data_IF_913318694070
#
_entry.id   IF_913318694070
#
_cell.length_a   1.000
_cell.length_b   1.000
_cell.length_c   1.000
_cell.angle_alpha   90.00
_cell.angle_beta   90.00
_cell.angle_gamma   90.00
#
_symmetry.space_group_name_H-M   'P 1'
#
loop_
_entity.id
_entity.type
_entity.pdbx_description
1 polymer ?
#
# COMPACT_ATOMS: atom_id res chain seq x y z
N UNK A 1 -8.09 9.00 17.66
CA UNK A 1 -6.53 8.84 17.77
C UNK A 1 -5.45 9.63 16.66
N UNK A 2 -4.96 10.37 17.36
CA UNK A 2 -4.32 11.84 16.55
C UNK A 2 -3.48 11.41 15.00
N UNK A 3 -3.65 11.72 14.10
CA UNK A 3 -2.75 10.93 12.58
C UNK A 3 -1.10 11.00 12.93
N UNK A 4 -1.07 11.93 13.60
CA UNK A 4 0.59 11.45 14.24
C UNK A 4 1.21 10.62 14.89
N UNK A 5 0.03 9.95 15.80
CA UNK A 5 -0.20 8.65 16.45
C UNK A 5 -0.29 7.60 15.38
N UNK A 6 -0.93 7.69 14.87
CA UNK A 6 -1.26 6.74 13.79
C UNK A 6 -0.18 6.20 13.11
N UNK A 7 0.67 7.77 12.54
CA UNK A 7 2.35 7.80 11.99
C UNK A 7 2.82 6.84 12.55
N UNK A 8 3.49 7.12 13.50
CA UNK A 8 4.28 6.37 14.45
C UNK A 8 4.25 5.31 15.07
N UNK A 9 2.98 4.80 15.25
CA UNK A 9 2.87 3.36 15.59
C UNK A 9 2.90 2.39 14.03
N UNK A 10 2.40 3.35 13.15
CA UNK A 10 2.96 2.21 11.28
C UNK A 10 4.46 2.11 11.06
N UNK A 11 5.22 3.18 11.73
CA UNK A 11 6.66 3.03 11.57
C UNK A 11 6.94 2.42 12.99
N UNK A 12 6.84 2.08 13.86
CA UNK A 12 6.91 1.29 15.00
C UNK A 12 6.85 -0.24 14.44
N UNK A 13 5.83 -0.65 14.23
CA UNK A 13 5.45 -1.73 13.38
C UNK A 13 6.57 -2.54 12.82
N UNK A 14 6.41 -1.37 11.64
CA UNK A 14 7.36 -1.66 10.54
C UNK A 14 8.87 -1.89 11.26
N UNK A 15 9.19 -1.13 11.49
CA UNK A 15 11.11 -1.31 11.84
C UNK A 15 10.85 -2.34 12.51
N UNK A 16 10.34 -3.22 13.24
CA UNK A 16 10.07 -3.92 14.54
C UNK A 16 10.35 -5.80 13.20
N UNK A 17 9.03 -5.36 12.55
CA UNK A 17 8.88 -6.54 11.42
C UNK A 17 10.21 -6.64 10.39
N UNK A 18 10.28 -5.24 9.87
CA UNK A 18 12.08 -5.50 8.95
C UNK A 18 12.49 -6.32 9.66
N UNK A 19 13.04 -5.82 11.32
CA UNK A 19 14.45 -6.71 12.07
C UNK A 19 13.96 -8.05 12.21
N UNK A 20 13.08 -8.39 12.68
CA UNK A 20 12.75 -9.74 12.82
C UNK A 20 12.25 -10.53 11.88
N UNK A 21 11.70 -9.88 10.63
CA UNK A 21 11.13 -10.94 9.67
C UNK A 21 11.54 -10.73 8.11
N UNK A 22 11.64 -9.60 7.90
CA UNK A 22 11.86 -9.27 6.15
C UNK A 22 13.53 -9.22 6.48
N UNK A 23 14.52 -8.44 7.21
CA UNK A 23 15.70 -8.74 6.77
C UNK A 23 16.35 -10.13 7.02
N UNK A 24 16.00 -10.89 7.75
CA UNK A 24 16.25 -11.96 8.21
C UNK A 24 15.98 -12.83 6.99
N UNK A 25 14.93 -13.03 6.48
CA UNK A 25 14.15 -13.50 5.39
C UNK A 25 15.11 -13.78 4.08
N UNK A 26 15.57 -12.26 3.95
CA UNK A 26 15.98 -11.65 2.56
C UNK A 26 17.68 -12.06 3.00
N UNK A 27 18.34 -11.82 3.87
CA UNK A 27 19.66 -12.84 4.20
C UNK A 27 19.76 -14.36 3.96
N UNK A 28 18.73 -14.85 3.92
CA UNK A 28 18.80 -16.73 3.33
C UNK A 28 18.30 -16.96 2.08
N UNK A 29 18.52 -15.17 1.29
CA UNK A 29 18.18 -15.40 -0.18
C UNK A 29 16.50 -15.40 -0.66
N UNK A 30 15.70 -15.36 0.43
CA UNK A 30 14.02 -15.50 0.18
C UNK A 30 13.56 -14.40 -0.56
N UNK A 31 12.56 -14.90 -1.16
CA UNK A 31 11.22 -13.60 -1.36
C UNK A 31 10.13 -13.26 -0.36
N UNK A 32 10.71 -12.31 -0.34
CA UNK A 32 9.56 -12.01 0.87
C UNK A 32 7.98 -10.80 -0.30
N UNK A 33 6.42 -11.09 -0.27
CA UNK A 33 5.87 -10.14 -0.45
C UNK A 33 5.03 -9.56 0.87
N UNK A 34 5.05 -8.17 0.85
CA UNK A 34 4.20 -7.47 1.86
C UNK A 34 2.96 -7.08 1.43
N UNK A 35 1.66 -6.94 2.00
CA UNK A 35 0.90 -6.41 1.68
C UNK A 35 0.90 -5.13 2.32
N UNK A 36 1.38 -4.23 1.39
CA UNK A 36 1.42 -2.37 2.13
C UNK A 36 2.69 -2.40 2.78
N UNK A 37 3.48 -1.46 2.59
CA UNK A 37 4.70 -0.70 3.10
C UNK A 37 4.59 0.77 2.88
N UNK A 38 5.77 1.39 3.54
CA UNK A 38 6.34 2.86 2.99
C UNK A 38 5.35 3.36 2.39
N UNK A 39 4.81 3.18 0.81
CA UNK A 39 4.12 3.90 -0.06
C UNK A 39 2.63 3.61 0.44
N UNK A 40 2.17 3.09 1.20
CA UNK A 40 0.58 3.12 1.55
C UNK A 40 1.06 4.41 2.82
N UNK A 41 1.64 4.41 3.44
CA UNK A 41 2.18 5.27 4.57
C UNK A 41 1.62 7.17 3.69
N UNK A 42 3.14 6.73 2.99
CA UNK A 42 2.88 8.16 1.99
C UNK A 42 1.31 8.15 1.11
N UNK A 43 0.60 7.52 0.95
CA UNK A 43 -0.51 7.62 -0.13
C UNK A 43 -1.36 7.98 1.13
N UNK A 44 -1.62 7.05 2.07
CA UNK A 44 -2.87 7.32 3.11
C UNK A 44 -2.81 8.26 4.39
N UNK A 45 -1.36 8.64 5.03
CA UNK A 45 -1.09 9.92 5.97
C UNK A 45 -1.05 10.95 4.92
N UNK A 46 -0.01 10.83 4.39
CA UNK A 46 0.57 11.99 3.74
C UNK A 46 -0.37 12.79 3.04
N UNK A 47 -1.09 12.22 1.88
CA UNK A 47 -2.06 12.34 0.53
C UNK A 47 -3.43 12.71 1.21
N UNK A 48 -3.58 11.65 1.78
CA UNK A 48 -5.39 11.30 2.21
C UNK A 48 -5.28 12.33 3.53
N UNK A 49 -5.08 11.85 4.76
CA UNK A 49 -5.05 12.99 5.71
C UNK A 49 -4.83 14.33 5.90
N UNK A 50 -3.26 14.44 4.60
CA UNK A 50 -2.69 15.96 4.26
C UNK A 50 -1.23 15.74 5.78
N UNK A 51 -1.15 14.86 6.38
CA UNK A 51 0.24 15.01 6.91
C UNK A 51 1.58 15.56 5.98
N UNK A 52 2.45 16.53 6.22
CA UNK A 52 3.74 16.58 5.95
C UNK A 52 4.49 15.45 5.63
N UNK A 53 4.78 15.65 3.72
CA UNK A 53 5.52 14.07 3.35
C UNK A 53 7.10 14.53 4.06
N UNK A 54 7.61 15.44 4.52
CA UNK A 54 8.76 15.73 4.83
C UNK A 54 9.27 14.89 6.47
N UNK A 55 7.92 15.05 7.02
CA UNK A 55 7.61 13.80 8.31
C UNK A 55 7.29 12.80 8.24
N UNK A 56 7.11 11.99 7.01
CA UNK A 56 6.97 10.70 6.87
C UNK A 56 8.08 10.02 6.01
N UNK A 57 8.55 11.14 5.64
CA UNK A 57 10.07 10.93 5.38
C UNK A 57 11.18 10.78 5.47
N UNK A 58 11.18 11.42 6.67
CA UNK A 58 12.17 11.79 7.74
C UNK A 58 11.75 10.36 8.80
N UNK A 59 10.85 10.06 9.41
CA UNK A 59 10.48 9.28 9.85
C UNK A 59 10.75 7.48 9.23
N UNK A 60 10.53 7.64 7.81
CA UNK A 60 10.76 6.10 7.46
C UNK A 60 12.68 6.06 7.55
N UNK A 61 13.43 7.07 6.98
CA UNK A 61 14.34 6.85 6.91
C UNK A 61 15.18 6.11 7.85
N UNK A 62 14.72 7.41 9.43
CA UNK A 62 15.50 6.95 10.86
C UNK A 62 14.66 5.31 11.39
N UNK A 63 14.07 5.14 10.87
CA UNK A 63 12.79 3.85 11.76
C UNK A 63 13.45 2.30 10.63
N UNK A 64 13.40 2.57 9.34
CA UNK A 64 13.70 1.36 8.42
C UNK A 64 14.86 1.62 7.29
N UNK A 65 15.08 3.06 7.59
CA UNK A 65 16.82 3.01 6.68
C UNK A 65 16.38 3.41 5.58
N UNK A 66 15.30 3.41 5.17
CA UNK A 66 14.99 4.20 3.82
C UNK A 66 14.67 2.90 2.99
N UNK A 67 14.66 1.11 3.84
CA UNK A 67 14.20 0.24 2.88
C UNK A 67 13.08 0.24 2.02
N UNK A 68 13.14 -0.09 0.53
CA UNK A 68 12.42 -0.22 -0.63
C UNK A 68 12.22 -1.49 -0.69
N UNK A 69 11.20 -2.30 -1.05
CA UNK A 69 10.67 -3.24 -1.83
C UNK A 69 11.08 -2.92 -3.60
N UNK A 70 11.80 -3.44 -3.90
CA UNK A 70 12.77 -3.92 -5.20
C UNK A 70 11.50 -3.67 -6.21
N UNK A 71 10.30 -4.22 -6.38
CA UNK A 71 8.92 -4.08 -7.07
C UNK A 71 7.55 -3.87 -6.17
N UNK A 72 6.63 -2.93 -6.78
CA UNK A 72 5.42 -2.30 -5.71
C UNK A 72 4.74 -2.44 -7.10
N UNK A 73 3.70 -4.18 -6.37
CA UNK A 73 2.12 -4.17 -7.51
C UNK A 73 1.11 -3.02 -6.43
N UNK A 74 0.80 -2.03 -7.78
CA UNK A 74 -0.21 -1.21 -7.81
C UNK A 74 -1.68 -1.62 -8.21
N UNK A 75 -2.60 -2.33 -7.38
CA UNK A 75 -3.52 -2.73 -8.19
C UNK A 75 -4.53 -1.39 -8.00
N UNK A 76 -4.59 -0.59 -9.68
CA UNK A 76 -5.50 0.34 -9.19
C UNK A 76 -7.39 0.61 -9.87
N UNK A 77 -7.92 1.21 -8.53
CA UNK A 77 -9.35 1.07 -8.95
C UNK A 77 -9.83 2.36 -8.68
N UNK A 78 -10.82 3.00 -9.28
CA UNK A 78 -11.40 3.95 -8.90
C UNK A 78 -11.80 3.83 -7.99
N UNK A 79 -11.81 4.54 -6.65
CA UNK A 79 -12.45 4.85 -5.24
C UNK A 79 -13.78 4.54 -5.84
N UNK A 80 -14.59 4.91 -6.53
CA UNK A 80 -16.11 4.75 -6.55
C UNK A 80 -16.31 3.05 -6.75
N UNK A 81 -15.94 2.56 -7.43
CA UNK A 81 -15.58 1.35 -7.32
C UNK A 81 -15.79 0.20 -6.42
N UNK A 82 -14.37 0.61 -6.12
CA UNK A 82 -13.92 0.31 -4.54
C UNK A 82 -14.42 0.39 -3.31
N UNK A 83 -15.41 1.39 -3.11
CA UNK A 83 -16.11 1.91 -1.72
C UNK A 83 -17.38 0.65 -2.24
N UNK A 84 -17.90 0.47 -3.55
CA UNK A 84 -19.17 -0.31 -3.92
C UNK A 84 -18.59 -1.79 -3.52
N UNK A 85 -17.37 -2.26 -4.18
CA UNK A 85 -17.28 -3.19 -3.50
C UNK A 85 -16.83 -3.68 -2.11
N UNK A 86 -16.48 -3.05 -1.32
CA UNK A 86 -15.84 -2.79 -0.08
C UNK A 86 -17.37 -3.06 0.91
N UNK A 87 -18.16 -2.08 0.32
CA UNK A 87 -19.48 -2.05 1.31
C UNK A 87 -20.19 -3.40 0.75
N UNK A 88 -20.00 -4.39 0.00
CA UNK A 88 -20.91 -5.43 -1.31
C UNK A 88 -20.42 -6.56 -0.26
N UNK A 89 -18.87 -6.62 0.11
CA UNK A 89 -18.13 -7.31 0.95
C UNK A 89 -18.81 -7.57 2.24
N UNK A 90 -18.65 -6.16 2.80
CA UNK A 90 -19.07 -6.06 4.34
C UNK A 90 -20.46 -6.54 5.20
N UNK A 91 -21.23 -6.18 4.51
CA UNK A 91 -22.59 -6.56 4.24
C UNK A 91 -22.64 -8.34 4.02
N UNK A 92 -22.69 -9.18 3.11
CA UNK A 92 -22.28 -10.20 3.19
C UNK A 92 -21.35 -11.06 4.13
N UNK A 93 -20.17 -10.66 4.65
CA UNK A 93 -19.71 -11.16 5.75
C UNK A 93 -20.16 -10.59 7.03
N UNK A 94 -21.25 -9.94 7.51
CA UNK A 94 -21.69 -9.88 8.60
C UNK A 94 -20.88 -8.95 9.42
N UNK A 95 -19.98 -8.23 9.15
CA UNK A 95 -18.74 -7.35 9.48
C UNK A 95 -19.19 -6.11 10.06
N UNK A 96 -19.17 -5.96 11.51
CA UNK A 96 -19.45 -4.83 12.04
C UNK A 96 -18.69 -2.83 11.57
N UNK A 97 -19.21 -1.95 11.69
CA UNK A 97 -18.60 -0.39 11.19
C UNK A 97 -17.57 -0.25 11.75
N UNK A 98 -17.31 -0.99 12.81
CA UNK A 98 -15.57 -0.70 13.22
C UNK A 98 -14.78 -1.20 12.43
N UNK A 99 -14.71 -2.38 11.96
CA UNK A 99 -13.68 -3.21 11.19
C UNK A 99 -12.95 -2.42 9.52
N UNK A 100 -14.24 -1.05 9.32
CA UNK A 100 -14.15 -0.46 7.98
C UNK A 100 -13.52 0.65 8.03
N UNK A 101 -12.30 0.50 8.76
CA UNK A 101 -12.11 2.55 9.77
C UNK A 101 -11.68 3.26 8.30
N UNK A 102 -11.07 2.65 7.12
CA UNK A 102 -10.19 3.53 5.43
C UNK A 102 -12.19 3.71 5.19
N UNK A 103 -12.87 2.84 4.92
CA UNK A 103 -13.86 2.47 4.02
C UNK A 103 -15.02 3.75 4.61
N UNK A 104 -15.07 3.99 6.03
CA UNK A 104 -16.18 5.02 6.40
C UNK A 104 -15.22 6.91 5.81
N UNK A 105 -14.40 6.53 5.70
CA UNK A 105 -13.85 7.72 5.03
C UNK A 105 -14.46 8.18 3.89
N UNK A 106 -14.32 9.74 3.61
CA UNK A 106 -15.09 10.23 2.34
C UNK A 106 -14.25 10.10 1.34
N UNK A 107 -15.21 9.60 0.00
CA UNK A 107 -14.60 9.80 -1.30
C UNK A 107 -13.79 10.53 -1.86
N UNK A 108 -13.78 11.76 -1.06
CA UNK A 108 -12.08 12.51 -1.56
C UNK A 108 -11.18 12.50 -0.87
N UNK A 109 -11.18 11.66 0.53
CA UNK A 109 -9.83 11.11 1.06
C UNK A 109 -9.67 10.05 0.23
N UNK A 110 -10.36 9.10 -0.23
CA UNK A 110 -9.67 7.72 -1.24
C UNK A 110 -9.02 8.23 -2.65
N UNK A 111 -9.94 9.60 -3.33
CA UNK A 111 -9.64 10.07 -4.48
C UNK A 111 -8.20 10.91 -4.20
N UNK A 112 -7.96 11.56 -3.16
CA UNK A 112 -6.57 11.98 -3.00
C UNK A 112 -5.65 10.89 -2.68
N UNK A 113 -6.00 10.05 -2.01
CA UNK A 113 -5.03 8.64 -1.77
C UNK A 113 -4.58 7.86 -2.83
N UNK A 114 -5.21 7.79 -3.71
CA UNK A 114 -5.43 6.93 -5.51
C UNK A 114 -4.35 7.94 -6.48
N UNK A 115 -4.61 9.54 -6.44
CA UNK A 115 -3.88 10.61 -6.65
C UNK A 115 -2.37 10.29 -6.73
N UNK A 116 -1.93 10.16 -4.88
CA UNK A 116 -1.07 10.11 -4.05
C UNK A 116 -0.21 8.78 -4.62
N UNK A 117 -0.76 7.29 -4.78
CA UNK A 117 -0.40 6.13 -5.48
C UNK A 117 0.45 6.37 -7.01
N UNK A 118 -0.73 6.78 -7.63
CA UNK A 118 -0.43 7.78 -9.05
C UNK A 118 0.88 8.17 -8.74
N UNK A 119 0.95 9.32 -8.42
CA UNK A 119 2.19 10.01 -8.50
C UNK A 119 3.42 9.26 -8.34
N UNK A 120 3.44 8.64 -7.47
CA UNK A 120 4.92 7.71 -6.70
C UNK A 120 4.71 6.56 -8.19
N UNK A 121 3.87 6.01 -8.63
CA UNK A 121 3.89 5.06 -9.84
C UNK A 121 4.54 5.93 -10.95
N UNK A 122 3.81 7.18 -11.09
CA UNK A 122 4.76 8.06 -12.11
C UNK A 122 6.34 8.31 -12.25
N UNK A 123 6.65 8.37 -10.62
CA UNK A 123 8.26 9.09 -10.87
C UNK A 123 9.04 8.15 -10.03
N UNK A 124 8.35 6.61 -9.31
CA UNK A 124 9.18 5.50 -9.95
C UNK A 124 9.00 4.69 -11.15
N UNK A 125 8.64 4.64 -12.19
CA UNK A 125 8.18 3.42 -13.02
C UNK A 125 9.08 2.05 -13.42
N UNK A 126 10.13 2.35 -12.90
CA UNK A 126 10.92 1.31 -12.87
C UNK A 126 10.59 0.20 -11.78
N UNK A 127 9.89 0.64 -10.43
CA UNK A 127 9.87 -0.54 -9.16
C UNK A 127 8.07 -0.38 -9.18
N UNK A 128 7.53 0.11 -10.03
CA UNK A 128 5.97 0.46 -9.83
C UNK A 128 5.59 -0.56 -10.71
N UNK A 129 4.77 -1.12 -10.90
CA UNK A 129 3.69 -2.30 -12.01
C UNK A 129 2.55 -1.83 -11.39
N UNK A 130 1.64 -1.05 -12.71
CA UNK A 130 0.66 -0.49 -11.87
C UNK A 130 -0.74 -1.16 -13.01
N UNK A 131 -1.39 -1.92 -12.26
CA UNK A 131 -2.20 -3.45 -12.63
C UNK A 131 -4.09 -2.43 -12.84
N UNK A 132 -5.00 -2.80 -13.57
CA UNK A 132 -5.78 -2.36 -13.70
C UNK A 132 -6.67 -3.83 -12.89
N UNK A 133 -7.17 -3.23 -11.54
CA UNK A 133 -8.15 -3.54 -10.33
C UNK A 133 -9.48 -4.19 -10.83
N UNK A 134 -9.94 -4.01 -12.38
CA UNK A 134 -11.29 -4.53 -12.68
C UNK A 134 -11.08 -5.71 -13.63
N UNK A 135 -11.65 -6.59 -13.15
CA UNK A 135 -12.49 -8.25 -13.49
C UNK A 135 -12.50 -9.41 -12.47
N UNK A 136 -12.10 -10.42 -12.77
CA UNK A 136 -12.26 -11.35 -11.98
C UNK A 136 -10.56 -11.58 -11.49
N UNK A 137 -10.51 -12.17 -10.00
CA UNK A 137 -9.04 -12.12 -9.34
C UNK A 137 -8.26 -12.78 -10.40
N UNK A 138 -8.72 -14.27 -11.01
CA UNK A 138 -7.72 -14.88 -11.92
C UNK A 138 -7.10 -13.66 -13.31
N UNK A 139 -7.97 -12.97 -13.48
CA UNK A 139 -7.71 -12.35 -14.64
C UNK A 139 -6.55 -11.02 -14.36
N UNK A 140 -7.00 -10.53 -13.10
CA UNK A 140 -5.53 -9.78 -12.60
C UNK A 140 -4.17 -10.03 -12.25
N UNK A 141 -4.30 -11.44 -11.52
CA UNK A 141 -3.16 -12.77 -11.40
C UNK A 141 -2.45 -13.08 -12.61
N UNK A 142 -3.24 -12.81 -13.91
CA UNK A 142 -2.51 -13.19 -14.65
C UNK A 142 -1.62 -11.68 -15.30
N UNK A 143 -2.60 -10.60 -15.28
CA UNK A 143 -2.18 -9.52 -15.57
C UNK A 143 -1.18 -9.05 -14.55
N UNK A 144 -0.95 -9.14 -13.49
CA UNK A 144 0.44 -9.02 -12.59
C UNK A 144 1.53 -9.99 -13.14
N UNK A 145 1.13 -10.93 -13.28
CA UNK A 145 2.35 -11.76 -14.12
C UNK A 145 3.21 -11.36 -15.24
N UNK A 146 1.98 -11.25 -16.30
CA UNK A 146 2.79 -11.08 -17.48
C UNK A 146 3.23 -9.83 -17.18
N UNK A 147 2.83 -8.55 -16.00
CA UNK A 147 3.90 -7.42 -16.03
C UNK A 147 5.09 -7.48 -15.27
N UNK A 148 5.13 -8.83 -14.47
CA UNK A 148 5.82 -8.42 -13.64
C UNK A 148 6.90 -9.62 -13.63
N UNK A 149 6.78 -10.69 -14.25
CA UNK A 149 7.51 -12.22 -14.62
C UNK A 149 8.45 -11.64 -15.35
N UNK A 150 8.78 -10.66 -16.39
CA UNK A 150 10.06 -10.10 -17.37
C UNK A 150 10.54 -9.52 -16.65
N UNK A 151 10.59 -8.42 -15.53
CA UNK A 151 11.13 -8.23 -14.07
C UNK A 151 12.03 -8.80 -13.09
N UNK A 152 11.28 -10.11 -13.14
CA UNK A 152 11.82 -10.68 -11.96
C UNK A 152 13.26 -11.79 -12.92
N UNK A 153 13.14 -12.02 -14.29
CA UNK A 153 14.28 -12.88 -15.12
C UNK A 153 13.07 -13.98 -15.04
N UNK A 154 11.74 -14.50 -15.45
CA UNK A 154 11.41 -15.65 -15.20
C UNK A 154 10.48 -15.70 -16.78
#
# INVERSE_FOLDING_TARGET
MAAEVELALYFADRAQHLREVVWPALARGRVVVSDRFTDSTIAYQGHGRGLPLRLIRALDRLMTGGFRPRYTVLLDLPPEQGLRRARRRNRASGLTKSEGRFEQERLEFHRRVRKGYLQMARRERKRFVVVPAVGTAAEIHEEIWRKLAPRLGA
#
